data_IF_872340130688
#
_entry.id   IF_872340130688
#
_cell.length_a   1.000
_cell.length_b   1.000
_cell.length_c   1.000
_cell.angle_alpha   90.00
_cell.angle_beta   90.00
_cell.angle_gamma   90.00
#
_symmetry.space_group_name_H-M   'P 1'
#
loop_
_entity.id
_entity.type
_entity.pdbx_description
1 polymer ?
#
# COMPACT_ATOMS: atom_id res chain seq x y z
N UNK A 1 -19.82 2.94 0.34
CA UNK A 1 -19.81 4.55 -0.77
C UNK A 1 -19.76 4.12 -2.00
N UNK A 2 -20.81 5.02 -2.15
CA UNK A 2 -21.49 5.29 -3.62
C UNK A 2 -20.40 6.08 -4.94
N UNK A 3 -20.48 7.17 -4.14
CA UNK A 3 -19.61 8.08 -4.48
C UNK A 3 -18.36 8.94 -4.12
N UNK A 4 -17.30 9.56 -4.18
CA UNK A 4 -16.26 9.76 -4.09
C UNK A 4 -15.79 11.32 -3.88
N UNK A 5 -17.00 12.17 -4.99
CA UNK A 5 -17.70 13.63 -5.24
C UNK A 5 -17.57 14.21 -4.04
N UNK A 6 -16.88 15.86 -3.70
CA UNK A 6 -17.25 16.24 -2.78
C UNK A 6 -16.79 15.31 -1.20
N UNK A 7 -15.92 14.04 -1.48
CA UNK A 7 -15.37 13.32 0.09
C UNK A 7 -14.27 14.52 0.44
N UNK A 8 -13.73 13.82 1.55
CA UNK A 8 -12.11 14.40 1.57
C UNK A 8 -11.46 12.99 2.32
N UNK A 9 -10.47 13.15 1.12
CA UNK A 9 -9.60 11.61 1.11
C UNK A 9 -8.06 12.18 1.45
N UNK A 10 -7.99 11.41 2.94
CA UNK A 10 -6.30 11.47 3.35
C UNK A 10 -5.39 10.09 3.02
N UNK A 11 -4.42 10.36 2.15
CA UNK A 11 -3.48 9.30 1.29
C UNK A 11 -1.87 9.80 2.11
N UNK A 12 -1.26 8.78 2.53
CA UNK A 12 -0.37 8.79 3.08
C UNK A 12 0.77 7.65 1.74
N UNK A 13 1.95 8.03 1.88
CA UNK A 13 2.72 7.79 0.70
C UNK A 13 2.55 8.03 -0.16
N UNK A 14 1.89 9.35 -0.33
CA UNK A 14 1.02 10.03 -1.51
C UNK A 14 2.06 10.26 -2.87
N UNK A 15 3.77 10.16 -2.73
CA UNK A 15 4.80 11.07 -3.02
C UNK A 15 4.83 10.11 -4.62
N UNK A 16 4.38 8.72 -4.29
CA UNK A 16 4.52 7.52 -5.61
C UNK A 16 3.73 6.51 -5.54
N UNK A 17 3.83 5.67 -6.22
CA UNK A 17 3.21 4.22 -6.76
C UNK A 17 1.62 4.13 -6.50
N UNK A 18 1.33 3.40 -5.71
CA UNK A 18 -0.12 3.48 -5.42
C UNK A 18 -1.12 4.65 -5.06
N UNK A 19 -0.01 5.40 -4.22
CA UNK A 19 -0.52 6.42 -2.90
C UNK A 19 -0.70 7.58 -4.16
N UNK A 20 0.01 7.53 -5.42
CA UNK A 20 -0.16 8.90 -6.00
C UNK A 20 -1.37 8.56 -6.92
N UNK A 21 -1.36 7.58 -7.03
CA UNK A 21 -2.46 7.07 -8.12
C UNK A 21 -4.07 7.08 -7.57
N UNK A 22 -3.57 6.54 -6.18
CA UNK A 22 -4.78 7.18 -5.32
C UNK A 22 -5.37 8.50 -5.68
N UNK A 23 -4.49 9.34 -5.23
CA UNK A 23 -4.61 11.00 -4.75
C UNK A 23 -5.38 11.83 -6.47
N UNK A 24 -4.64 11.05 -7.75
CA UNK A 24 -5.41 11.27 -8.87
C UNK A 24 -6.28 10.93 -9.30
N UNK A 25 -6.82 9.60 -8.99
CA UNK A 25 -8.04 9.10 -9.12
C UNK A 25 -9.00 9.75 -8.52
N UNK A 26 -8.94 9.89 -7.10
CA UNK A 26 -9.78 10.71 -6.43
C UNK A 26 -10.07 11.89 -6.60
N UNK A 27 -8.93 12.59 -6.71
CA UNK A 27 -9.25 14.29 -7.53
C UNK A 27 -10.23 14.14 -8.89
N UNK A 28 -9.21 13.05 -9.83
CA UNK A 28 -10.55 12.86 -10.83
C UNK A 28 -12.23 12.70 -10.54
N UNK A 29 -12.48 11.79 -9.80
CA UNK A 29 -13.56 11.70 -9.21
C UNK A 29 -14.51 12.64 -8.16
N UNK A 30 -13.79 13.91 -7.91
CA UNK A 30 -14.47 15.11 -7.05
C UNK A 30 -14.11 15.07 -6.08
N UNK A 31 -13.32 14.22 -5.61
CA UNK A 31 -12.78 14.25 -4.08
C UNK A 31 -11.76 15.30 -4.01
N UNK A 32 -12.02 16.02 -2.35
CA UNK A 32 -11.04 16.66 -2.23
C UNK A 32 -9.86 15.92 -1.58
N UNK A 33 -8.49 16.53 -1.45
CA UNK A 33 -7.20 15.65 -1.36
C UNK A 33 -6.36 15.64 -0.09
N UNK A 34 -5.76 14.81 0.52
CA UNK A 34 -4.87 15.33 1.41
C UNK A 34 -3.85 14.24 1.20
N UNK A 35 -2.72 14.77 0.43
CA UNK A 35 -1.15 14.14 0.04
C UNK A 35 -0.35 14.21 1.01
N UNK A 36 -0.18 13.21 1.93
CA UNK A 36 1.35 12.99 2.79
C UNK A 36 2.16 11.98 2.26
N UNK A 37 3.34 12.22 2.62
CA UNK A 37 5.11 11.61 1.79
C UNK A 37 6.19 12.36 3.04
N UNK A 38 7.05 11.55 3.00
CA UNK A 38 8.29 11.77 3.67
C UNK A 38 9.30 12.53 2.74
N UNK A 39 9.23 12.12 1.82
CA UNK A 39 9.59 13.20 0.35
C UNK A 39 9.23 13.76 -0.31
N UNK A 40 9.38 15.22 -0.08
CA UNK A 40 8.79 16.43 -0.64
C UNK A 40 8.94 16.83 -1.84
N UNK A 41 10.02 15.96 -2.57
CA UNK A 41 10.41 16.33 -3.95
C UNK A 41 9.00 15.74 -5.04
N UNK A 42 8.78 13.89 -4.45
CA UNK A 42 7.76 13.17 -5.23
C UNK A 42 6.32 13.51 -4.41
N UNK A 43 6.49 14.33 -3.15
CA UNK A 43 5.13 14.83 -3.23
C UNK A 43 4.90 15.80 -3.71
N UNK A 44 5.43 17.18 -4.36
CA UNK A 44 5.26 18.16 -4.92
C UNK A 44 5.26 17.95 -6.26
N UNK A 45 5.68 16.58 -7.26
CA UNK A 45 5.72 15.82 -8.66
C UNK A 45 4.33 15.32 -8.48
N UNK A 46 3.14 15.19 -7.24
CA UNK A 46 2.01 14.56 -7.29
C UNK A 46 1.05 15.74 -6.86
N UNK A 47 1.57 16.85 -6.44
CA UNK A 47 0.80 17.96 -6.35
C UNK A 47 0.49 18.95 -7.47
N UNK A 48 1.83 18.60 -8.56
CA UNK A 48 1.71 19.34 -9.84
C UNK A 48 0.54 18.30 -10.65
N UNK A 49 0.78 17.07 -10.75
CA UNK A 49 -0.32 16.17 -11.10
C UNK A 49 -2.06 16.21 -11.32
N UNK A 50 -2.11 16.69 -9.55
CA UNK A 50 -3.16 17.06 -8.20
C UNK A 50 -4.17 18.49 -9.57
N UNK A 51 -3.61 19.58 -9.82
CA UNK A 51 -3.81 20.72 -10.14
C UNK A 51 -4.20 21.19 -11.62
N UNK A 52 -4.52 19.82 -12.07
CA UNK A 52 -5.48 20.06 -13.27
C UNK A 52 -6.86 19.31 -13.16
N UNK A 53 -7.31 19.14 -11.83
CA UNK A 53 -8.71 18.64 -11.18
C UNK A 53 -9.11 19.84 -10.28
N UNK A 54 -10.63 20.08 -10.67
CA UNK A 54 -10.93 21.54 -9.68
C UNK A 54 -11.57 20.86 -8.53
N UNK A 55 -10.48 20.59 -7.68
CA UNK A 55 -10.62 19.88 -6.17
C UNK A 55 -9.71 20.94 -5.30
N UNK A 56 -10.08 20.59 -3.98
CA UNK A 56 -8.88 21.23 -2.97
C UNK A 56 -7.94 20.69 -2.77
N UNK A 57 -6.84 20.94 -2.60
CA UNK A 57 -5.63 19.74 -2.42
C UNK A 57 -4.66 20.43 -1.36
N UNK A 58 -4.79 19.71 -0.18
CA UNK A 58 -3.92 20.00 0.93
C UNK A 58 -2.15 19.11 0.71
N UNK A 59 -1.34 18.95 1.24
CA UNK A 59 -0.14 18.70 1.29
C UNK A 59 0.24 18.72 2.69
N UNK A 60 1.39 17.23 3.08
CA UNK A 60 1.72 17.73 4.42
C UNK A 60 3.07 16.74 4.52
N UNK A 61 4.08 17.15 4.24
CA UNK A 61 5.57 16.32 4.63
C UNK A 61 5.73 16.06 5.68
N UNK A 62 5.66 14.57 6.06
CA UNK A 62 5.78 13.81 7.09
C UNK A 62 5.99 12.51 7.08
N UNK A 63 6.37 11.99 8.34
CA UNK A 63 6.83 10.68 8.68
C UNK A 63 5.91 9.79 9.07
N UNK A 64 5.09 8.84 8.77
CA UNK A 64 4.45 8.24 9.63
C UNK A 64 4.61 7.44 11.11
N UNK A 65 6.03 7.52 11.02
CA UNK A 65 6.61 6.47 12.20
C UNK A 65 6.65 7.71 13.32
N UNK A 66 6.65 8.82 12.99
CA UNK A 66 6.58 10.27 13.80
C UNK A 66 5.07 9.77 14.74
N UNK A 67 4.45 9.73 15.63
CA UNK A 67 3.68 9.78 16.34
C UNK A 67 3.00 10.74 16.40
N UNK A 68 3.93 12.13 17.05
CA UNK A 68 2.93 13.36 16.89
C UNK A 68 2.50 13.98 15.95
N UNK A 69 3.49 13.88 14.62
CA UNK A 69 3.12 14.63 13.57
C UNK A 69 1.57 13.63 13.18
N UNK A 70 1.26 12.43 13.32
CA UNK A 70 0.49 11.57 12.84
C UNK A 70 -0.98 11.68 13.65
N UNK A 71 -0.72 12.29 14.94
CA UNK A 71 -1.46 12.67 16.40
C UNK A 71 -1.83 14.19 15.64
N UNK A 72 -1.40 14.94 15.20
CA UNK A 72 -1.55 15.93 14.75
C UNK A 72 -2.39 16.34 13.50
N UNK A 73 -2.49 15.21 12.68
CA UNK A 73 -2.60 15.60 11.24
C UNK A 73 -4.23 15.42 10.95
N UNK A 74 -5.02 14.70 11.91
CA UNK A 74 -6.29 15.05 11.41
C UNK A 74 -6.90 16.54 11.79
N UNK A 75 -6.38 17.17 13.02
CA UNK A 75 -6.53 18.60 13.18
C UNK A 75 -6.39 19.68 11.90
N UNK A 76 -4.94 19.56 11.35
CA UNK A 76 -4.74 20.22 10.15
C UNK A 76 -5.89 20.17 9.17
N UNK A 77 -6.50 18.71 8.79
CA UNK A 77 -7.27 18.30 7.59
C UNK A 77 -8.57 18.68 8.02
N UNK A 78 -9.21 18.78 9.43
CA UNK A 78 -10.88 19.77 9.79
C UNK A 78 -10.05 21.21 9.20
N UNK A 79 -8.96 22.06 9.54
CA UNK A 79 -8.85 23.27 9.75
C UNK A 79 -9.21 23.60 7.87
N UNK A 80 -8.34 22.85 7.06
CA UNK A 80 -8.35 23.27 6.00
C UNK A 80 -9.49 22.95 4.99
N UNK A 81 -10.38 21.54 5.18
CA UNK A 81 -11.32 21.12 4.85
C UNK A 81 -12.41 20.38 5.30
N UNK A 82 -12.51 20.84 6.71
CA UNK A 82 -13.82 20.85 7.72
C UNK A 82 -14.53 19.41 7.99
N UNK A 83 -13.73 18.70 7.23
CA UNK A 83 -14.26 16.90 7.30
C UNK A 83 -13.28 16.07 6.96
N UNK A 84 -13.12 14.90 7.37
CA UNK A 84 -12.86 13.65 6.34
C UNK A 84 -13.61 12.99 6.83
N UNK A 85 -13.41 12.00 5.37
CA UNK A 85 -14.29 11.04 4.56
C UNK A 85 -13.83 9.80 4.81
N UNK A 86 -12.12 9.63 4.62
CA UNK A 86 -11.77 8.95 3.76
C UNK A 86 -9.50 8.72 3.91
N UNK A 87 -9.83 8.06 4.60
CA UNK A 87 -8.25 7.82 5.45
C UNK A 87 -7.53 6.05 4.68
N UNK A 88 -6.29 6.53 3.76
CA UNK A 88 -5.70 5.43 2.71
C UNK A 88 -4.37 5.24 3.73
N UNK A 89 -4.27 4.62 4.67
CA UNK A 89 -2.93 4.28 5.58
C UNK A 89 -2.44 3.24 4.31
N UNK A 90 -1.42 4.32 3.23
CA UNK A 90 -0.87 3.30 1.89
C UNK A 90 0.81 3.79 2.33
N UNK A 91 1.20 4.55 2.77
CA UNK A 91 2.53 4.28 3.04
C UNK A 91 2.99 2.87 3.73
N UNK A 92 4.52 2.89 2.95
CA UNK A 92 5.13 1.55 3.66
C UNK A 92 6.30 1.55 2.96
N UNK A 93 7.36 0.78 3.42
CA UNK A 93 8.89 0.56 2.86
C UNK A 93 9.11 -1.22 3.22
N UNK A 94 9.96 -1.22 2.77
CA UNK A 94 10.78 -2.92 1.88
C UNK A 94 11.93 -2.67 3.20
N UNK A 95 12.58 -3.65 3.77
CA UNK A 95 14.19 -4.64 3.85
C UNK A 95 14.16 -6.05 3.50
N UNK A 96 15.13 -6.13 2.66
CA UNK A 96 15.44 -7.59 3.01
C UNK A 96 16.77 -8.39 3.15
N UNK A 97 16.32 -9.51 3.23
CA UNK A 97 17.95 -10.23 3.58
C UNK A 97 17.31 -11.31 5.01
N UNK A 98 18.51 -12.20 5.35
CA UNK A 98 18.01 -13.05 6.18
C UNK A 98 18.00 -12.81 7.27
N UNK A 99 17.31 -13.29 8.51
CA UNK A 99 16.99 -12.85 9.80
C UNK A 99 18.11 -12.89 10.39
N UNK A 100 18.67 -13.68 10.47
CA UNK A 100 19.96 -13.73 11.14
C UNK A 100 21.00 -12.49 10.71
N UNK A 101 21.06 -11.89 9.64
CA UNK A 101 21.74 -11.07 9.38
C UNK A 101 21.17 -9.30 9.34
N UNK A 102 19.93 -9.27 9.57
CA UNK A 102 18.72 -7.77 9.22
C UNK A 102 19.84 -7.05 11.01
N UNK A 103 19.76 -6.12 10.25
CA UNK A 103 20.29 -5.11 11.24
C UNK A 103 18.51 -4.76 12.15
N UNK A 104 18.97 -3.96 13.67
CA UNK A 104 17.74 -3.69 14.48
C UNK A 104 17.10 -2.43 14.25
N UNK A 105 17.97 -1.42 13.40
CA UNK A 105 17.39 -0.33 12.75
C UNK A 105 16.33 -0.74 11.62
N UNK A 106 16.89 -1.20 10.99
CA UNK A 106 16.22 -1.90 9.76
C UNK A 106 14.81 -2.44 9.82
N UNK A 107 14.86 -3.28 10.74
CA UNK A 107 13.51 -3.83 11.68
C UNK A 107 12.82 -2.80 12.28
N UNK A 108 13.02 -1.75 13.62
CA UNK A 108 12.06 -1.01 13.89
C UNK A 108 12.05 0.35 12.84
N UNK A 109 12.73 0.31 12.01
CA UNK A 109 12.20 1.30 10.68
C UNK A 109 10.97 0.88 10.07
N UNK A 110 10.90 -0.52 9.30
CA UNK A 110 9.61 -1.00 9.01
C UNK A 110 8.64 -1.70 9.79
N UNK A 111 8.96 -1.75 11.08
CA UNK A 111 7.62 -1.75 12.38
C UNK A 111 6.98 -0.35 12.49
N UNK A 112 8.33 0.73 12.69
CA UNK A 112 7.95 1.70 12.62
C UNK A 112 6.54 2.69 11.67
N UNK A 113 7.00 2.33 10.33
CA UNK A 113 6.31 2.86 9.14
C UNK A 113 5.13 2.16 8.96
N UNK A 114 5.41 0.07 8.89
CA UNK A 114 4.25 -0.34 7.89
C UNK A 114 3.34 -0.34 9.35
N UNK A 115 3.32 -1.16 10.43
CA UNK A 115 2.80 -1.19 11.46
C UNK A 115 2.33 0.37 12.42
N UNK A 116 3.24 0.58 13.46
CA UNK A 116 3.18 1.53 14.34
C UNK A 116 1.94 2.99 13.31
N UNK A 117 2.67 3.14 12.23
CA UNK A 117 2.33 4.10 11.08
C UNK A 117 0.68 4.11 10.83
N UNK A 118 0.36 2.94 10.27
CA UNK A 118 -1.16 2.17 10.53
C UNK A 118 -2.12 2.87 11.63
N UNK A 119 -1.21 1.37 12.55
CA UNK A 119 -2.35 1.78 13.70
C UNK A 119 -2.41 3.38 14.87
N UNK A 120 -1.80 3.87 14.87
CA UNK A 120 -1.51 5.41 15.05
C UNK A 120 -2.38 6.83 13.82
N UNK A 121 -2.44 6.20 12.72
CA UNK A 121 -3.15 7.23 12.19
C UNK A 121 -4.40 6.74 12.02
N UNK A 122 -4.81 5.13 12.07
CA UNK A 122 -6.27 4.69 12.40
C UNK A 122 -6.85 5.08 13.80
N UNK A 123 -5.96 5.37 14.14
CA UNK A 123 -6.77 5.63 16.06
C UNK A 123 -6.71 7.36 16.12
N UNK A 124 -6.02 7.91 15.28
CA UNK A 124 -6.29 9.55 15.29
C UNK A 124 -7.11 10.25 14.70
N UNK A 125 -7.59 9.17 13.31
CA UNK A 125 -9.00 9.32 12.36
C UNK A 125 -9.89 9.21 12.74
N UNK A 126 -10.26 7.95 13.56
CA UNK A 126 -11.26 6.93 14.13
C UNK A 126 -12.71 8.21 14.68
N UNK A 127 -11.75 9.04 16.18
CA UNK A 127 -12.89 10.33 16.78
C UNK A 127 -13.83 11.04 15.77
N UNK A 128 -12.83 11.51 14.29
CA UNK A 128 -13.51 12.65 13.21
C UNK A 128 -14.39 11.43 12.69
N UNK A 129 -14.37 10.40 12.54
CA UNK A 129 -15.21 9.78 11.32
C UNK A 129 -16.33 9.09 11.89
N UNK A 130 -16.10 8.73 13.12
CA UNK A 130 -17.17 7.87 13.92
C UNK A 130 -18.88 8.17 13.88
N UNK A 131 -18.96 9.11 13.72
CA UNK A 131 -20.12 10.00 13.55
C UNK A 131 -20.71 10.56 12.39
N UNK A 132 -20.09 10.35 11.39
CA UNK A 132 -20.22 10.92 10.11
C UNK A 132 -20.72 9.60 8.86
N UNK A 133 -21.64 10.05 8.23
CA UNK A 133 -22.04 9.07 7.17
C UNK A 133 -21.08 8.77 6.45
N UNK A 134 -21.15 7.57 5.48
CA UNK A 134 -20.46 6.74 4.98
C UNK A 134 -18.94 7.09 4.87
N UNK A 135 -18.12 6.99 5.97
CA UNK A 135 -16.83 7.31 5.92
C UNK A 135 -15.85 5.88 5.99
N UNK A 136 -14.39 5.94 5.50
CA UNK A 136 -13.69 4.46 5.17
C UNK A 136 -12.43 5.01 6.04
N UNK A 137 -12.14 4.02 6.74
CA UNK A 137 -10.43 3.92 6.71
C UNK A 137 -9.80 2.48 6.09
N UNK A 138 -8.59 2.61 5.12
CA UNK A 138 -7.63 1.29 3.92
C UNK A 138 -6.92 1.29 4.31
N UNK A 139 -6.48 0.15 4.95
CA UNK A 139 -5.23 -0.14 5.11
C UNK A 139 -4.40 -0.88 4.22
N UNK A 140 -3.16 -0.80 4.05
CA UNK A 140 -2.09 -1.30 3.04
C UNK A 140 -1.83 -2.45 3.62
N UNK A 141 -2.19 -3.91 3.69
CA UNK A 141 -1.11 -4.95 3.56
C UNK A 141 -0.64 -5.17 2.73
N UNK A 142 -0.66 -6.48 2.27
CA UNK A 142 0.11 -6.92 1.06
C UNK A 142 -0.42 -8.57 1.17
N UNK A 143 0.14 -9.24 -0.13
CA UNK A 143 -0.02 -10.97 -0.37
C UNK A 143 1.07 -11.26 0.36
N UNK A 144 2.04 -10.69 1.16
CA UNK A 144 2.69 -10.65 1.89
C UNK A 144 2.50 -10.80 3.46
N UNK A 145 0.80 -10.17 3.83
CA UNK A 145 0.15 -10.53 5.20
C UNK A 145 -1.05 -11.64 4.84
N UNK A 146 -0.91 -12.43 4.26
CA UNK A 146 -1.39 -13.73 3.54
C UNK A 146 0.23 -15.11 4.00
N UNK A 147 0.68 -14.61 2.80
CA UNK A 147 1.58 -16.06 2.57
C UNK A 147 3.16 -15.17 2.74
N UNK A 148 4.16 -16.63 3.42
CA UNK A 148 5.51 -16.11 3.34
C UNK A 148 6.62 -16.28 2.32
N UNK A 149 7.38 -15.54 2.15
CA UNK A 149 8.45 -16.33 1.54
C UNK A 149 9.62 -15.65 2.56
N UNK A 150 11.08 -16.49 2.14
CA UNK A 150 12.30 -16.00 2.30
C UNK A 150 12.86 -15.05 2.35
N UNK A 151 13.65 -14.41 3.37
CA UNK A 151 14.44 -13.09 2.95
C UNK A 151 13.17 -11.75 3.66
N UNK A 152 12.22 -12.16 3.59
CA UNK A 152 11.35 -10.98 4.04
C UNK A 152 10.90 -10.97 5.85
N UNK A 153 11.53 -11.47 7.01
CA UNK A 153 10.54 -11.85 7.84
C UNK A 153 9.96 -10.49 8.45
N UNK A 154 10.48 -9.33 8.47
CA UNK A 154 9.61 -8.08 9.11
C UNK A 154 8.28 -7.51 8.62
N UNK A 155 8.96 -7.37 6.98
CA UNK A 155 7.76 -7.15 6.01
C UNK A 155 6.97 -7.91 6.33
N UNK A 156 6.73 -9.39 6.42
CA UNK A 156 5.57 -10.39 6.74
C UNK A 156 5.37 -10.21 8.18
N UNK A 157 6.21 -10.12 9.50
CA UNK A 157 4.90 -9.48 10.35
C UNK A 157 4.58 -8.58 10.07
N UNK A 158 4.80 -7.06 9.58
CA UNK A 158 3.91 -5.75 9.46
C UNK A 158 2.90 -5.88 8.98
N UNK A 159 3.14 -6.86 7.89
CA UNK A 159 1.83 -6.92 6.67
C UNK A 159 0.57 -7.88 7.64
N UNK A 160 1.10 -9.03 7.95
CA UNK A 160 0.07 -10.07 8.99
C UNK A 160 -0.40 -9.30 9.81
N UNK A 161 0.57 -8.43 10.87
CA UNK A 161 -0.13 -8.00 11.60
C UNK A 161 -1.22 -6.76 11.55
N UNK A 162 -1.40 -6.00 10.41
CA UNK A 162 -2.13 -4.96 9.54
C UNK A 162 -3.37 -6.02 9.69
N UNK A 163 -3.06 -6.87 9.07
CA UNK A 163 -4.21 -7.85 8.03
C UNK A 163 -4.93 -7.95 9.33
N UNK A 164 -4.18 -8.82 10.26
CA UNK A 164 -4.91 -8.90 11.75
C UNK A 164 -5.58 -7.67 12.76
N UNK A 165 -5.01 -6.65 12.83
CA UNK A 165 -5.40 -5.30 13.14
C UNK A 165 -6.71 -5.38 12.10
N UNK A 166 -6.67 -4.90 11.13
CA UNK A 166 -7.85 -4.38 9.97
C UNK A 166 -8.84 -5.23 10.58
N UNK A 167 -8.85 -6.70 10.41
CA UNK A 167 -9.64 -8.05 10.23
C UNK A 167 -10.53 -7.57 11.37
N UNK A 168 -10.03 -7.25 12.79
CA UNK A 168 -10.42 -7.31 14.02
C UNK A 168 -11.08 -5.91 14.64
N UNK A 169 -10.46 -4.65 13.75
CA UNK A 169 -10.91 -3.79 13.76
C UNK A 169 -12.72 -3.31 12.57
N UNK A 170 -12.43 -3.96 11.25
CA UNK A 170 -13.52 -4.38 10.75
C UNK A 170 -14.83 -5.01 11.43
N UNK A 171 -14.64 -5.85 12.30
CA UNK A 171 -15.61 -6.60 13.11
C UNK A 171 -16.10 -5.48 14.22
N UNK A 172 -15.13 -4.90 14.86
CA UNK A 172 -15.79 -3.64 16.49
C UNK A 172 -16.29 -2.90 15.61
N UNK A 173 -16.03 -2.19 14.58
CA UNK A 173 -16.99 -1.08 13.79
C UNK A 173 -18.28 -1.77 13.23
N UNK A 174 -18.40 -3.06 12.60
CA UNK A 174 -19.80 -3.66 11.55
C UNK A 174 -20.48 -3.67 13.09
N UNK A 175 -20.28 -3.70 14.09
CA UNK A 175 -20.71 -3.89 15.61
C UNK A 175 -21.60 -2.49 16.25
N UNK A 176 -20.27 -1.89 16.15
CA UNK A 176 -20.52 -0.53 17.09
C UNK A 176 -20.89 0.69 16.21
N UNK A 177 -20.23 0.73 14.96
CA UNK A 177 -20.25 2.01 14.09
C UNK A 177 -20.10 1.81 12.35
N UNK A 178 -21.53 1.44 11.95
CA UNK A 178 -21.44 0.64 10.62
C UNK A 178 -21.61 1.41 9.55
N UNK A 179 -21.31 2.97 10.10
CA UNK A 179 -20.98 4.32 8.78
C UNK A 179 -19.71 4.29 8.71
N UNK A 180 -18.77 3.86 9.64
CA UNK A 180 -17.37 3.47 9.53
C UNK A 180 -16.96 2.09 8.46
N UNK A 181 -16.81 1.80 7.61
CA UNK A 181 -15.85 0.85 6.74
C UNK A 181 -15.00 0.70 6.86
N UNK A 182 -14.08 -0.84 7.30
CA UNK A 182 -12.75 -0.70 7.10
C UNK A 182 -12.42 -1.64 6.10
N UNK A 183 -11.41 -1.56 5.51
CA UNK A 183 -10.90 -2.44 4.57
C UNK A 183 -9.26 -2.69 4.92
N UNK A 184 -8.70 -4.09 4.50
CA UNK A 184 -7.98 -4.19 4.19
C UNK A 184 -7.38 -4.48 2.47
N UNK A 185 -6.32 -4.16 2.29
CA UNK A 185 -5.77 -3.97 0.98
C UNK A 185 -4.48 -4.70 0.90
N UNK A 186 -4.33 -6.05 -0.21
CA UNK A 186 -3.45 -6.81 -0.10
C UNK A 186 -2.91 -6.80 -1.70
N UNK A 187 -2.02 -6.29 -2.15
CA UNK A 187 -1.29 -5.58 -3.42
C UNK A 187 -0.48 -7.11 -3.37
N UNK A 188 -0.70 -7.80 -4.70
CA UNK A 188 0.82 -8.47 -5.31
C UNK A 188 1.35 -7.78 -5.91
N UNK A 189 2.54 -8.10 -6.89
CA UNK A 189 3.56 -7.61 -7.63
C UNK A 189 2.72 -6.10 -8.24
N UNK A 190 3.22 -5.49 -7.34
CA UNK A 190 2.51 -3.70 -8.58
C UNK A 190 3.90 -3.21 -8.97
N UNK A 191 4.06 -2.64 -9.54
CA UNK A 191 5.13 -1.95 -10.03
C UNK A 191 5.56 -0.58 -9.54
N UNK A 192 6.60 -0.19 -8.47
CA UNK A 192 6.45 0.69 -7.92
C UNK A 192 7.72 0.74 -7.12
N UNK A 193 8.57 1.67 -6.25
CA UNK A 193 9.78 2.15 -6.00
C UNK A 193 10.22 1.27 -5.14
N UNK A 194 8.94 0.57 -4.12
CA UNK A 194 9.26 -0.01 -2.50
C UNK A 194 10.73 -1.58 -2.84
N UNK A 195 10.72 -1.97 -3.72
CA UNK A 195 12.28 -2.41 -4.01
C UNK A 195 12.88 -1.99 -3.68
N UNK A 196 13.31 -1.05 -5.00
CA UNK A 196 14.31 0.06 -5.28
C UNK A 196 14.81 0.65 -3.82
N UNK A 197 13.56 1.52 -3.27
CA UNK A 197 13.76 2.17 -1.81
C UNK A 197 14.11 0.97 -0.43
N UNK A 198 14.27 -0.09 -0.64
CA UNK A 198 14.91 -0.90 0.30
C UNK A 198 16.07 -0.13 1.14
N UNK A 199 15.73 -0.31 2.80
CA UNK A 199 17.33 -0.01 3.50
C UNK A 199 17.79 -1.58 3.69
N UNK A 200 18.92 -2.39 3.36
CA UNK A 200 19.69 -2.64 4.05
C UNK A 200 21.14 -2.94 4.07
N UNK A 201 21.57 -3.68 4.30
CA UNK A 201 23.47 -3.10 4.53
C UNK A 201 23.87 -4.19 3.05
N UNK A 202 24.75 -3.44 3.11
CA UNK A 202 25.94 -3.77 1.73
C UNK A 202 26.04 -5.35 1.50
N UNK A 203 26.35 -5.71 2.62
CA UNK A 203 26.37 -7.17 2.02
C UNK A 203 25.18 -8.20 2.27
N UNK A 204 23.79 -7.73 2.90
CA UNK A 204 22.54 -8.02 2.57
C UNK A 204 22.35 -7.69 1.19
N UNK A 205 22.36 -6.96 0.22
CA UNK A 205 22.45 -6.22 -0.82
C UNK A 205 23.25 -7.46 -1.92
N UNK A 206 24.85 -7.43 -1.61
CA UNK A 206 25.33 -8.21 -2.51
C UNK A 206 24.77 -10.18 -2.44
N UNK A 207 24.47 -10.65 -1.26
CA UNK A 207 23.95 -11.67 -1.25
C UNK A 207 22.50 -11.74 -2.07
N UNK A 208 21.40 -10.86 -1.82
CA UNK A 208 20.71 -10.36 -2.54
C UNK A 208 20.92 -10.92 -4.20
N UNK A 209 22.04 -9.88 -4.51
CA UNK A 209 22.06 -9.97 -5.91
C UNK A 209 22.65 -11.71 -6.62
N UNK A 210 23.83 -12.30 -5.22
CA UNK A 210 24.18 -13.60 -6.04
C UNK A 210 22.69 -14.27 -5.83
N UNK A 211 21.68 -14.54 -5.08
CA UNK A 211 20.57 -15.44 -4.67
C UNK A 211 19.76 -15.08 -5.86
N UNK A 212 19.29 -14.13 -6.53
CA UNK A 212 18.71 -13.35 -7.88
C UNK A 212 19.25 -14.24 -9.12
N UNK A 213 20.74 -13.64 -9.19
CA UNK A 213 21.30 -14.64 -10.26
C UNK A 213 21.54 -16.43 -10.18
N UNK A 214 21.42 -17.19 -9.06
CA UNK A 214 20.99 -18.14 -8.69
C UNK A 214 20.00 -19.13 -9.05
N UNK A 215 18.87 -18.26 -8.73
CA UNK A 215 17.64 -19.00 -8.76
C UNK A 215 16.98 -18.24 -10.31
N UNK A 216 17.56 -17.69 -10.64
CA UNK A 216 17.12 -17.02 -12.52
C UNK A 216 15.63 -16.21 -12.06
N UNK A 217 15.19 -15.69 -10.94
CA UNK A 217 13.80 -14.66 -10.76
C UNK A 217 13.77 -13.74 -11.46
N UNK A 218 15.01 -13.29 -12.72
CA UNK A 218 14.77 -12.36 -13.40
C UNK A 218 15.35 -12.54 -14.95
N UNK A 219 14.69 -12.14 -15.08
CA UNK A 219 15.13 -12.29 -16.64
C UNK A 219 16.30 -12.24 -17.79
N UNK A 220 17.02 -10.88 -16.75
CA UNK A 220 18.59 -11.10 -17.08
C UNK A 220 18.64 -10.78 -15.73
N UNK A 221 20.42 -11.67 -15.70
CA UNK A 221 20.94 -11.58 -14.44
C UNK A 221 21.29 -9.92 -14.38
N UNK A 222 20.62 -9.54 -13.14
CA UNK A 222 21.20 -8.04 -12.69
C UNK A 222 22.64 -8.19 -11.94
N UNK A 223 22.93 -7.04 -12.05
CA UNK A 223 24.32 -6.95 -11.93
C UNK A 223 24.76 -5.63 -11.01
N UNK A 224 23.23 -4.89 -10.84
CA UNK A 224 23.43 -4.54 -9.17
C UNK A 224 22.01 -4.43 -8.56
N UNK A 225 22.01 -4.10 -7.55
CA UNK A 225 20.77 -4.01 -6.52
C UNK A 225 19.51 -3.46 -6.85
N UNK A 226 19.91 -1.85 -7.86
CA UNK A 226 19.30 -0.73 -8.86
C UNK A 226 18.71 -2.02 -9.65
N UNK A 227 19.44 -2.45 -10.29
CA UNK A 227 18.67 -3.47 -11.63
C UNK A 227 17.56 -4.30 -10.77
N UNK A 228 17.61 -5.30 -9.90
CA UNK A 228 16.57 -6.34 -9.21
C UNK A 228 15.74 -4.97 -9.05
N UNK A 229 15.47 -3.76 -8.73
CA UNK A 229 14.47 -2.74 -7.93
C UNK A 229 13.74 -2.55 -9.74
N UNK A 230 14.38 -2.06 -10.27
CA UNK A 230 13.86 -1.74 -11.82
C UNK A 230 13.64 -2.92 -12.17
N UNK A 231 13.77 -3.96 -12.72
CA UNK A 231 12.87 -5.28 -12.51
C UNK A 231 11.81 -5.44 -11.98
N UNK A 232 12.00 -5.17 -10.53
CA UNK A 232 10.85 -5.51 -9.68
C UNK A 232 9.41 -4.30 -10.45
N UNK A 233 10.18 -2.69 -10.36
CA UNK A 233 9.10 -2.06 -11.07
C UNK A 233 8.40 -2.51 -12.39
N UNK A 234 9.39 -2.67 -13.32
CA UNK A 234 8.81 -3.41 -14.70
C UNK A 234 8.30 -4.20 -14.55
N UNK A 235 8.53 -5.34 -14.06
CA UNK A 235 7.99 -6.40 -14.22
C UNK A 235 6.04 -6.52 -13.41
N UNK A 236 6.16 -5.63 -12.43
CA UNK A 236 4.72 -5.18 -11.74
C UNK A 236 3.34 -4.82 -12.58
N UNK A 237 2.31 -5.17 -11.99
CA UNK A 237 1.24 -4.23 -12.38
C UNK A 237 1.28 -2.80 -12.32
N UNK A 238 0.85 -2.39 -13.25
CA UNK A 238 0.90 -0.62 -13.14
C UNK A 238 0.10 -0.46 -11.75
N UNK A 239 0.65 0.82 -11.24
CA UNK A 239 -0.08 1.26 -9.76
C UNK A 239 -1.44 2.49 -10.15
N UNK A 240 -1.93 2.57 -11.01
CA UNK A 240 -2.79 3.18 -11.70
C UNK A 240 -4.16 2.34 -11.63
N UNK A 241 -3.92 0.97 -12.15
CA UNK A 241 -4.75 -0.40 -12.34
C UNK A 241 -4.94 -0.88 -10.96
N UNK A 242 -3.86 -0.78 -9.77
CA UNK A 242 -4.02 -1.17 -8.51
C UNK A 242 -4.65 -0.14 -8.00
N UNK A 243 -4.51 0.86 -7.88
CA UNK A 243 -5.25 1.83 -7.24
C UNK A 243 -7.08 2.00 -7.82
N UNK A 244 -7.42 1.84 -8.98
CA UNK A 244 -8.59 1.79 -9.53
C UNK A 244 -9.49 0.27 -8.54
N UNK A 245 -8.61 -0.90 -8.56
CA UNK A 245 -9.13 -1.82 -8.14
C UNK A 245 -9.55 -1.29 -6.90
N UNK A 246 -8.58 -0.75 -5.85
CA UNK A 246 -8.79 -0.85 -4.58
C UNK A 246 -9.88 0.30 -4.24
N UNK A 247 -10.28 1.71 -5.42
CA UNK A 247 -11.64 2.20 -5.38
C UNK A 247 -12.82 1.43 -5.50
N UNK A 248 -12.54 0.59 -6.61
CA UNK A 248 -13.86 0.13 -7.26
C UNK A 248 -13.75 -1.19 -5.60
N UNK A 249 -12.88 -1.68 -4.61
CA UNK A 249 -13.34 -2.39 -3.75
C UNK A 249 -14.02 -1.64 -2.69
N UNK A 250 -13.23 -0.38 -2.70
CA UNK A 250 -13.92 0.44 -1.15
C UNK A 250 -15.15 0.67 -1.73
N UNK A 251 -15.88 1.07 -3.03
CA UNK A 251 -16.94 1.57 -3.48
C UNK A 251 -18.43 0.11 -3.13
N UNK A 252 -17.67 -0.89 -3.38
CA UNK A 252 -17.93 -2.42 -3.41
C UNK A 252 -18.22 -2.74 -2.08
N UNK A 253 -17.71 -1.64 -0.73
CA UNK A 253 -17.88 -2.01 0.47
C UNK A 253 -16.97 -3.46 0.67
N UNK A 254 -16.08 -4.09 0.45
CA UNK A 254 -15.02 -5.18 0.27
C UNK A 254 -14.27 -5.17 1.50
N UNK A 255 -14.40 -5.93 2.38
CA UNK A 255 -13.45 -6.06 3.54
C UNK A 255 -11.77 -6.09 3.50
N UNK A 256 -12.11 -7.39 2.37
CA UNK A 256 -10.70 -7.45 1.85
C UNK A 256 -10.53 -7.22 0.80
N UNK A 257 -9.69 -6.35 0.01
CA UNK A 257 -9.23 -5.90 -1.07
C UNK A 257 -7.55 -6.81 -1.88
N UNK A 258 -8.33 -7.77 -2.50
CA UNK A 258 -6.87 -8.40 -3.45
C UNK A 258 -6.49 -7.89 -4.61
N UNK A 259 -5.71 -7.57 -4.73
CA UNK A 259 -5.06 -6.56 -5.93
C UNK A 259 -3.77 -7.41 -6.85
N UNK A 260 -4.74 -7.61 -8.04
CA UNK A 260 -3.57 -9.07 -8.97
C UNK A 260 -4.22 -10.09 -8.84
N UNK A 261 -3.93 -10.54 -10.12
CA UNK A 261 -4.12 -12.21 -10.30
C UNK A 261 -2.88 -12.85 -9.40
N UNK A 262 -1.84 -12.74 -9.51
CA UNK A 262 -0.78 -13.39 -8.48
C UNK A 262 -1.45 -13.30 -7.04
N UNK A 263 -1.84 -12.33 -6.56
CA UNK A 263 -2.41 -11.88 -4.56
C UNK A 263 -3.67 -13.16 -5.03
N UNK A 264 -4.60 -13.21 -5.66
CA UNK A 264 -5.48 -13.85 -5.82
C UNK A 264 -5.24 -15.73 -5.62
N UNK A 265 -4.20 -15.75 -6.85
CA UNK A 265 -3.94 -17.31 -6.98
C UNK A 265 -2.82 -17.45 -5.53
N UNK A 266 -2.14 -16.94 -5.21
CA UNK A 266 -1.48 -17.14 -3.96
C UNK A 266 -2.39 -17.74 -2.64
N UNK A 267 -3.52 -16.21 -2.30
CA UNK A 267 -4.55 -16.53 -1.26
C UNK A 267 -4.97 -17.68 -1.59
N UNK A 268 -5.46 -17.84 -2.84
CA UNK A 268 -6.43 -19.48 -3.23
C UNK A 268 -5.25 -20.34 -2.81
N UNK A 269 -4.10 -20.48 -2.89
CA UNK A 269 -2.89 -21.64 -3.09
C UNK A 269 -2.72 -22.12 -1.01
N UNK A 270 -2.75 -20.72 -0.23
CA UNK A 270 -2.77 -20.92 1.11
C UNK A 270 -3.98 -21.39 2.00
N UNK A 271 -5.02 -21.27 1.07
CA UNK A 271 -6.21 -21.63 1.99
C UNK A 271 -6.41 -23.08 1.39
N UNK A 272 -6.25 -23.37 0.22
CA UNK A 272 -6.25 -24.95 -0.01
C UNK A 272 -5.07 -25.23 0.58
N UNK A 273 -4.14 -25.10 0.34
CA UNK A 273 -3.14 -26.07 0.79
C UNK A 273 -1.77 -25.34 2.09
N UNK A 274 -2.28 -24.62 3.05
CA UNK A 274 -1.68 -24.44 4.20
C UNK A 274 -0.62 -24.53 4.79
N UNK A 275 -0.21 -25.84 4.68
CA UNK A 275 1.37 -26.49 4.70
C UNK A 275 2.22 -26.53 3.49
N UNK A 276 2.02 -26.44 2.39
CA UNK A 276 2.75 -26.43 1.31
C UNK A 276 2.13 -25.25 -0.03
N UNK A 277 1.81 -24.35 0.09
CA UNK A 277 1.56 -23.29 -0.77
C UNK A 277 3.10 -22.71 -1.00
N UNK A 278 4.07 -22.65 -0.08
CA UNK A 278 5.17 -22.36 -0.77
C UNK A 278 5.97 -23.41 -2.08
N UNK A 279 5.33 -24.39 -2.18
CA UNK A 279 5.97 -25.51 -2.77
C UNK A 279 4.76 -25.21 -4.38
N UNK A 280 3.73 -24.87 -4.31
CA UNK A 280 2.83 -24.00 -5.04
C UNK A 280 3.50 -22.71 -5.54
N UNK A 281 4.13 -21.87 -5.23
CA UNK A 281 4.80 -20.82 -5.58
C UNK A 281 5.75 -20.52 -6.86
N UNK A 282 6.87 -21.82 -6.42
CA UNK A 282 7.54 -22.47 -7.35
C UNK A 282 7.37 -22.77 -8.55
N UNK A 283 6.25 -23.19 -8.39
CA UNK A 283 5.37 -23.91 -9.93
C UNK A 283 4.76 -22.50 -10.33
N UNK A 284 4.21 -21.67 -9.95
CA UNK A 284 3.31 -20.87 -10.41
C UNK A 284 4.03 -19.51 -11.09
N UNK A 285 4.96 -19.10 -10.76
CA UNK A 285 6.29 -17.97 -10.72
C UNK A 285 6.07 -17.77 -12.13
N UNK A 286 6.03 -18.75 -12.82
CA UNK A 286 6.86 -18.64 -14.13
C UNK A 286 5.99 -17.97 -14.82
N UNK A 287 4.60 -18.50 -14.67
CA UNK A 287 3.00 -18.58 -14.98
C UNK A 287 2.54 -17.01 -15.18
N UNK A 288 2.63 -16.10 -13.21
CA UNK A 288 3.05 -15.02 -12.89
C UNK A 288 3.69 -14.10 -13.99
N UNK A 289 4.50 -14.55 -14.55
CA UNK A 289 5.38 -13.27 -15.14
C UNK A 289 4.71 -13.58 -16.60
N UNK A 290 4.15 -14.26 -16.98
CA UNK A 290 3.45 -14.36 -18.72
C UNK A 290 2.16 -13.62 -18.66
N UNK A 291 1.51 -13.31 -17.70
CA UNK A 291 0.56 -12.06 -17.53
C UNK A 291 0.54 -10.59 -17.34
N UNK A 292 1.82 -10.59 -17.52
CA UNK A 292 2.21 -9.20 -17.28
C UNK A 292 1.09 -7.69 -17.79
N UNK A 293 0.81 -7.03 -17.23
CA UNK A 293 0.09 -6.21 -17.46
C UNK A 293 0.87 -4.26 -17.32
N UNK A 294 1.65 -4.41 -18.23
CA UNK A 294 2.14 -3.20 -18.30
C UNK A 294 1.82 -1.70 -18.69
N UNK A 295 0.39 -1.91 -19.34
CA UNK A 295 -0.17 -0.69 -19.82
C UNK A 295 -0.80 0.33 -18.56
N UNK A 296 -0.61 1.70 -18.36
CA UNK A 296 -1.54 2.74 -17.61
C UNK A 296 -3.15 2.20 -18.32
N UNK A 297 -3.98 2.48 -17.33
CA UNK A 297 -5.12 2.92 -17.29
C UNK A 297 -5.48 3.95 -18.77
N UNK A 298 -6.28 3.46 -20.43
CA UNK A 298 -6.08 3.90 -21.03
C UNK A 298 -7.00 5.04 -21.03
N UNK A 299 -7.77 4.94 -20.54
CA UNK A 299 -9.40 6.02 -20.14
C UNK A 299 -9.70 5.23 -18.47
N UNK A 300 -9.87 6.91 -17.99
CA UNK A 300 -10.68 6.34 -16.86
C UNK A 300 -12.23 6.70 -17.00
N UNK A 301 -13.08 5.83 -17.73
CA UNK A 301 -14.24 6.45 -17.90
C UNK A 301 -14.70 7.52 -17.05
N UNK A 302 -15.72 8.47 -17.03
CA UNK A 302 -16.31 9.40 -16.38
C UNK A 302 -17.22 9.22 -15.31
N UNK A 303 -17.72 7.84 -15.29
CA UNK A 303 -18.82 7.13 -14.08
C UNK A 303 -17.84 6.49 -12.97
N UNK A 304 -17.37 7.43 -12.83
CA UNK A 304 -16.72 7.16 -11.35
C UNK A 304 -16.85 8.08 -10.21
#
# INVERSE_FOLDING_TARGET
>A
MKSFNEKVAVITGAGSGIGRYLAILLAKAGANVVVCDVNEDTLNETIEMLNQYNVSVSSHVLDVANKEDIEALPGKVIENHGKVDLVFNNAGVATGGHFKDLDEEYWDWVMGVNLHGVVNSTRAFIPHMIDRPETAIINTSSIFGMVAAPGHSVYHATKFAVRGFTEGLALEMANTNPNLQIHCVHPGHIGTNIASSAKMSEETMNTALEESNNLNFTRNNPTSYEDIGNQFKDGGMHPSKAANIILNGVRKNKSRIIVGLDAKLLDLSQRLFPKHYHKTWILFMPLLFLFRDKKPLKSISRDF
#
